data_IF_213150692868
#
_entry.id   IF_213150692868
#
_cell.length_a   1.000
_cell.length_b   1.000
_cell.length_c   1.000
_cell.angle_alpha   90.00
_cell.angle_beta   90.00
_cell.angle_gamma   90.00
#
_symmetry.space_group_name_H-M   'P 1'
#
loop_
_entity.id
_entity.type
_entity.pdbx_description
1 polymer ?
#
# COMPACT_ATOMS: atom_id res chain seq x y z
N UNK A 1 -2.35 -11.21 12.11
CA UNK A 1 -2.87 -10.04 11.43
C UNK A 1 -4.19 -10.11 10.67
N UNK A 2 -4.53 -11.81 10.79
CA UNK A 2 -5.70 -11.54 10.30
C UNK A 2 -7.01 -10.48 10.48
N UNK A 3 -6.68 -10.65 11.65
CA UNK A 3 -7.79 -9.10 12.04
C UNK A 3 -7.92 -7.93 10.91
N UNK A 4 -7.03 -7.81 10.77
CA UNK A 4 -7.20 -6.40 9.23
C UNK A 4 -7.72 -6.87 7.67
N UNK A 5 -8.44 -8.33 8.09
CA UNK A 5 -8.94 -8.58 6.53
C UNK A 5 -10.42 -8.45 7.04
N UNK A 6 -10.77 -8.66 8.28
CA UNK A 6 -12.20 -8.49 8.72
C UNK A 6 -13.11 -6.97 9.09
N UNK A 7 -12.02 -6.29 8.77
CA UNK A 7 -12.11 -4.26 9.23
C UNK A 7 -13.20 -4.11 8.05
N UNK A 8 -14.35 -3.64 8.81
CA UNK A 8 -15.02 -2.75 7.55
C UNK A 8 -14.67 -1.67 6.45
N UNK A 9 -14.77 -1.43 5.86
CA UNK A 9 -14.41 -0.58 4.66
C UNK A 9 -14.03 0.77 5.08
N UNK A 10 -15.02 1.23 5.69
CA UNK A 10 -15.21 3.03 6.49
C UNK A 10 -14.09 2.46 7.74
N UNK A 11 -13.81 1.82 8.48
CA UNK A 11 -12.72 1.48 9.59
C UNK A 11 -11.14 1.34 8.75
N UNK A 12 -11.10 0.62 7.57
CA UNK A 12 -9.81 1.21 6.69
C UNK A 12 -9.38 2.30 6.36
N UNK A 13 -10.58 2.89 6.11
CA UNK A 13 -10.41 4.11 5.47
C UNK A 13 -10.02 4.79 6.46
N UNK A 14 -10.97 4.75 8.02
CA UNK A 14 -10.66 5.81 8.81
C UNK A 14 -9.28 5.75 9.43
N UNK A 15 -8.91 4.13 9.64
CA UNK A 15 -7.34 4.34 10.71
C UNK A 15 -6.35 4.62 9.39
N UNK A 16 -6.22 4.61 7.82
CA UNK A 16 -5.19 5.22 7.06
C UNK A 16 -5.25 6.43 6.86
N UNK A 17 -6.60 7.28 6.51
CA UNK A 17 -6.74 8.63 6.48
C UNK A 17 -7.30 9.73 7.69
N UNK A 18 -7.82 9.35 7.92
CA UNK A 18 -7.82 9.99 9.40
C UNK A 18 -6.38 10.68 10.08
N UNK A 19 -5.49 9.97 10.78
CA UNK A 19 -4.86 10.55 10.91
C UNK A 19 -3.99 11.20 9.99
N UNK A 20 -3.31 10.69 8.98
CA UNK A 20 -2.45 11.62 7.81
C UNK A 20 -3.56 12.24 7.54
N UNK A 21 -4.69 13.01 7.10
CA UNK A 21 -5.50 14.10 7.39
C UNK A 21 -5.17 14.90 8.18
N UNK A 22 -5.26 14.61 9.60
CA UNK A 22 -5.07 15.43 10.66
C UNK A 22 -3.87 15.96 10.80
N UNK A 23 -2.99 15.26 10.73
CA UNK A 23 -1.17 15.99 10.67
C UNK A 23 -1.16 16.77 9.02
N UNK A 24 -2.02 16.37 8.28
CA UNK A 24 -1.84 17.49 7.03
C UNK A 24 -2.50 18.72 7.17
N UNK A 25 -3.35 18.87 8.27
CA UNK A 25 -4.38 19.96 8.61
C UNK A 25 -3.43 21.20 9.69
N UNK A 26 -2.90 20.46 10.19
CA UNK A 26 -1.99 20.84 11.52
C UNK A 26 -1.11 21.18 10.76
N UNK A 27 -0.36 20.51 9.64
CA UNK A 27 1.30 20.80 8.79
C UNK A 27 0.80 22.09 8.20
N UNK A 28 -0.16 22.43 8.22
CA UNK A 28 -0.56 24.01 7.12
C UNK A 28 -0.69 25.22 8.44
N UNK A 29 -0.92 25.04 9.87
CA UNK A 29 -1.31 25.92 10.26
C UNK A 29 0.35 26.87 10.69
N UNK A 30 -0.19 28.20 10.07
CA UNK A 30 0.84 29.50 10.53
C UNK A 30 1.79 28.82 11.79
N UNK A 31 1.04 29.00 12.93
CA UNK A 31 1.30 28.94 14.22
C UNK A 31 2.78 27.99 14.73
N UNK A 32 2.81 26.78 13.80
CA UNK A 32 3.89 26.12 14.00
C UNK A 32 4.99 26.89 13.12
N UNK A 33 6.39 26.23 13.47
CA UNK A 33 7.60 26.81 12.88
C UNK A 33 7.67 25.81 11.68
N UNK A 34 8.75 26.25 10.74
CA UNK A 34 8.82 25.64 9.49
C UNK A 34 9.49 23.71 9.84
N UNK A 35 10.03 23.26 11.31
CA UNK A 35 10.57 22.36 11.21
C UNK A 35 9.40 22.02 11.83
N UNK A 36 8.42 22.20 12.59
CA UNK A 36 7.41 21.46 12.87
C UNK A 36 6.35 20.73 11.81
N UNK A 37 5.95 22.00 11.12
CA UNK A 37 5.05 21.58 9.68
C UNK A 37 5.34 20.36 9.13
N UNK A 38 7.38 20.63 8.79
CA UNK A 38 8.00 19.57 7.85
C UNK A 38 7.53 18.60 8.76
N UNK A 39 7.78 18.34 9.87
CA UNK A 39 7.97 17.30 10.96
C UNK A 39 6.56 16.27 10.85
N UNK A 40 5.39 17.36 10.73
CA UNK A 40 4.21 16.96 11.00
C UNK A 40 3.65 15.96 9.33
N UNK A 41 3.81 16.84 8.05
CA UNK A 41 3.81 16.39 6.94
C UNK A 41 4.81 14.81 6.21
N UNK A 42 6.08 15.19 7.34
CA UNK A 42 6.66 13.82 6.58
C UNK A 42 5.53 12.24 7.70
N UNK A 43 5.25 12.78 9.12
CA UNK A 43 4.22 11.70 9.49
C UNK A 43 3.21 11.49 9.28
N UNK A 44 2.95 12.12 8.64
CA UNK A 44 1.30 12.18 7.83
C UNK A 44 1.46 10.83 6.22
N UNK A 45 2.86 10.80 6.05
CA UNK A 45 3.29 10.17 4.77
C UNK A 45 3.54 8.74 5.31
N UNK A 46 4.56 9.02 6.01
CA UNK A 46 5.04 7.54 6.86
C UNK A 46 3.96 6.69 6.85
N UNK A 47 2.93 7.36 8.21
CA UNK A 47 1.59 6.81 8.12
C UNK A 47 0.88 5.87 7.50
N UNK A 48 0.94 7.16 6.08
CA UNK A 48 -0.51 6.80 4.81
C UNK A 48 0.15 5.75 4.49
N UNK A 49 1.37 5.75 4.15
CA UNK A 49 2.10 4.64 3.45
C UNK A 49 2.51 3.66 3.82
N UNK A 50 2.76 3.68 5.21
CA UNK A 50 2.88 2.58 6.28
C UNK A 50 1.37 1.42 6.27
N UNK A 51 0.64 2.43 6.50
CA UNK A 51 -0.86 1.81 6.80
C UNK A 51 -1.34 0.98 5.26
N UNK A 52 -1.09 1.37 4.28
CA UNK A 52 -1.12 1.35 2.99
C UNK A 52 -0.32 0.23 2.72
N UNK A 53 0.88 -0.21 3.10
CA UNK A 53 1.38 -1.12 2.52
C UNK A 53 1.06 -2.31 3.24
N UNK A 54 0.58 -1.99 4.86
CA UNK A 54 0.58 -3.23 5.71
C UNK A 54 -0.67 -3.88 5.14
N UNK A 55 -1.61 -2.93 4.99
CA UNK A 55 -2.51 -3.26 4.16
C UNK A 55 -2.54 -4.52 3.03
N UNK A 56 -2.31 -3.93 1.97
CA UNK A 56 -1.70 -4.75 0.79
C UNK A 56 -0.73 -6.20 0.91
N UNK A 57 0.12 -5.84 1.85
CA UNK A 57 0.93 -6.94 2.46
C UNK A 57 -0.38 -7.98 2.84
N UNK A 58 -0.81 -7.80 4.11
CA UNK A 58 -1.42 -8.21 4.70
C UNK A 58 -2.84 -9.09 3.69
N UNK A 59 -3.13 -8.28 3.00
CA UNK A 59 -4.21 -8.87 1.19
C UNK A 59 -3.47 -10.03 1.03
N UNK A 60 -2.07 -9.20 -0.14
CA UNK A 60 -1.51 -10.20 -0.75
C UNK A 60 -0.82 -11.80 -0.08
N UNK A 61 -0.45 -11.38 0.86
CA UNK A 61 0.01 -12.81 1.54
C UNK A 61 -1.21 -13.91 1.70
N UNK A 62 -2.60 -13.03 2.50
CA UNK A 62 -3.33 -14.43 2.63
C UNK A 62 -4.19 -14.83 1.54
N UNK A 63 -4.03 -13.95 0.22
CA UNK A 63 -4.39 -14.78 -1.06
C UNK A 63 -3.53 -15.43 -1.39
N UNK A 64 -2.09 -15.44 -1.50
CA UNK A 64 -1.38 -16.11 -1.94
C UNK A 64 -1.14 -17.69 -1.70
N UNK A 65 -1.96 -17.51 -0.02
CA UNK A 65 -1.64 -18.51 0.33
C UNK A 65 -3.05 -19.73 0.03
N UNK A 66 -3.99 -18.73 -0.68
CA UNK A 66 -5.34 -19.78 -1.21
C UNK A 66 -5.18 -20.41 -2.84
N UNK A 67 -4.00 -19.71 -3.13
CA UNK A 67 -3.61 -20.32 -4.38
C UNK A 67 -3.58 -21.76 -4.57
N UNK A 68 -3.93 -22.12 -5.69
CA UNK A 68 -3.33 -23.79 -5.73
C UNK A 68 -2.18 -23.68 -6.60
N UNK A 69 -1.59 -24.64 -6.34
CA UNK A 69 0.40 -24.83 -6.74
C UNK A 69 0.45 -24.52 -8.35
N UNK A 70 0.91 -23.92 -8.68
CA UNK A 70 1.70 -23.87 -10.26
C UNK A 70 0.81 -22.27 -10.47
N UNK A 71 0.39 -20.99 -9.81
CA UNK A 71 -0.50 -19.73 -10.16
C UNK A 71 1.04 -19.09 -9.30
N UNK A 72 1.73 -19.51 -8.72
CA UNK A 72 2.73 -18.82 -7.48
C UNK A 72 3.27 -17.77 -8.36
N UNK A 73 3.30 -16.57 -7.72
CA UNK A 73 3.75 -15.39 -8.19
C UNK A 73 4.85 -15.10 -7.12
N UNK A 74 6.60 -14.44 -6.90
CA UNK A 74 7.00 -14.25 -6.02
C UNK A 74 6.84 -13.50 -5.05
N UNK A 75 6.18 -14.42 -3.48
CA UNK A 75 6.10 -13.51 -2.45
C UNK A 75 7.28 -12.17 -2.39
N UNK A 76 8.77 -12.52 -2.25
CA UNK A 76 9.52 -12.07 -2.29
C UNK A 76 9.88 -10.87 -2.90
N UNK A 77 9.02 -10.68 -4.28
CA UNK A 77 9.08 -9.45 -4.70
C UNK A 77 7.79 -8.29 -3.69
N UNK A 78 7.05 -9.02 -3.40
CA UNK A 78 5.51 -8.29 -3.25
C UNK A 78 6.07 -7.71 -2.11
N UNK A 79 6.92 -8.38 -1.43
CA UNK A 79 7.70 -7.98 0.07
C UNK A 79 8.85 -6.18 0.35
N UNK A 80 9.46 -6.75 -1.02
CA UNK A 80 10.60 -5.90 -1.52
C UNK A 80 9.60 -4.75 -2.12
N UNK A 81 9.10 -4.54 -3.47
CA UNK A 81 8.16 -3.58 -3.71
C UNK A 81 7.45 -2.63 -2.72
N UNK A 82 7.12 -3.58 -1.43
CA UNK A 82 6.00 -2.48 -0.46
C UNK A 82 7.43 -2.08 0.26
N UNK A 83 8.78 -2.00 0.32
CA UNK A 83 9.74 -2.09 1.16
C UNK A 83 10.17 -0.41 0.29
N UNK A 84 10.32 -0.76 -0.96
CA UNK A 84 11.02 0.56 -1.59
C UNK A 84 10.42 1.49 -1.05
N UNK A 85 9.17 1.48 -1.15
CA UNK A 85 8.52 3.17 -1.48
C UNK A 85 8.18 3.68 0.01
N UNK A 86 7.95 2.56 1.13
CA UNK A 86 8.73 2.98 2.39
C UNK A 86 9.63 3.63 2.61
N UNK A 87 11.01 2.90 2.35
CA UNK A 87 11.91 3.77 2.54
C UNK A 87 12.33 4.88 1.81
N UNK A 88 11.80 5.01 0.08
CA UNK A 88 11.76 6.42 -0.08
C UNK A 88 11.09 7.55 0.76
N UNK A 89 9.94 7.19 1.56
CA UNK A 89 8.90 8.32 1.94
C UNK A 89 10.25 8.59 3.40
N UNK A 90 10.85 7.82 4.01
CA UNK A 90 11.21 7.91 4.69
C UNK A 90 12.77 9.29 4.61
N UNK A 91 13.20 9.24 3.79
CA UNK A 91 14.66 9.77 3.43
C UNK A 91 14.39 11.50 3.63
N UNK A 92 13.48 12.25 3.04
CA UNK A 92 13.01 12.89 3.43
C UNK A 92 13.39 13.51 5.44
N UNK A 93 13.28 12.54 6.11
CA UNK A 93 13.85 13.23 7.51
C UNK A 93 15.19 13.14 7.57
N UNK A 94 16.22 12.51 6.32
CA UNK A 94 17.57 12.93 6.79
C UNK A 94 17.94 14.50 6.06
N UNK A 95 17.17 15.27 5.05
CA UNK A 95 16.94 16.18 4.33
C UNK A 95 16.85 17.58 5.92
N UNK A 96 15.72 17.05 6.30
CA UNK A 96 15.01 17.40 8.02
C UNK A 96 16.31 17.79 8.85
N UNK A 97 16.84 16.76 9.62
CA UNK A 97 17.93 16.64 9.82
C UNK A 97 19.58 17.57 9.77
N UNK A 98 19.71 17.28 8.27
CA UNK A 98 20.25 18.36 7.56
C UNK A 98 20.03 19.74 8.13
N UNK A 99 18.81 20.07 7.86
CA UNK A 99 18.82 21.74 8.11
C UNK A 99 18.58 21.92 9.64
N UNK A 100 18.68 20.81 10.23
CA UNK A 100 18.58 21.27 11.74
C UNK A 100 20.30 20.91 12.15
N UNK A 101 20.97 20.73 11.78
CA UNK A 101 22.42 20.51 12.00
C UNK A 101 23.33 21.26 10.90
N UNK A 102 22.81 21.86 10.28
CA UNK A 102 23.51 23.09 9.10
C UNK A 102 24.46 22.14 7.76
N UNK A 103 24.56 20.57 8.31
CA UNK A 103 25.17 19.85 6.83
C UNK A 103 24.58 19.28 5.67
N UNK A 104 24.73 19.92 4.68
CA UNK A 104 24.53 19.71 3.15
C UNK A 104 24.48 18.52 3.22
N UNK A 105 24.03 17.56 2.41
CA UNK A 105 23.90 16.24 1.67
C UNK A 105 23.59 16.31 0.26
N UNK A 106 24.70 15.92 -0.03
CA UNK A 106 24.85 16.55 -1.79
C UNK A 106 23.75 15.35 -2.50
N UNK A 107 23.76 14.48 -2.06
CA UNK A 107 22.47 13.32 -2.47
C UNK A 107 21.44 13.50 -2.71
N UNK A 108 20.67 14.59 -2.21
CA UNK A 108 19.31 15.57 -1.63
C UNK A 108 19.02 15.87 -3.51
N UNK A 109 19.71 16.37 -4.89
CA UNK A 109 19.11 16.95 -5.56
C UNK A 109 18.26 16.47 -5.88
N UNK A 110 17.22 17.86 -6.62
CA UNK A 110 16.01 17.66 -7.13
C UNK A 110 15.88 15.88 -7.90
N UNK A 111 16.45 16.33 -8.84
CA UNK A 111 16.37 14.98 -10.07
C UNK A 111 16.84 13.91 -9.49
N UNK A 112 17.52 13.74 -8.78
CA UNK A 112 17.72 12.40 -7.63
C UNK A 112 16.49 11.89 -7.18
N UNK A 113 16.17 13.12 -6.57
CA UNK A 113 15.21 12.83 -5.70
C UNK A 113 13.79 12.06 -6.80
N UNK A 114 13.54 12.75 -7.75
CA UNK A 114 12.51 13.01 -8.41
C UNK A 114 12.70 11.75 -9.03
N UNK A 115 13.95 11.13 -9.52
CA UNK A 115 14.43 9.66 -9.86
C UNK A 115 13.81 8.28 -8.79
N UNK A 116 14.07 8.53 -7.94
CA UNK A 116 13.76 7.51 -7.01
C UNK A 116 11.81 7.54 -6.49
N UNK A 117 11.56 8.64 -6.68
CA UNK A 117 9.98 8.91 -6.63
C UNK A 117 9.47 8.15 -7.64
N UNK A 118 10.11 8.36 -9.11
CA UNK A 118 9.63 7.14 -10.06
C UNK A 118 9.30 5.89 -9.61
N UNK A 119 10.46 5.43 -9.33
CA UNK A 119 10.92 3.86 -9.05
C UNK A 119 9.91 3.62 -7.90
N UNK A 120 9.75 4.29 -6.92
CA UNK A 120 8.94 4.07 -5.78
C UNK A 120 7.52 4.06 -6.36
N UNK A 121 7.34 4.58 -7.41
CA UNK A 121 5.93 4.80 -7.45
C UNK A 121 5.71 3.08 -8.26
N UNK A 122 6.65 3.12 -9.45
CA UNK A 122 6.49 1.88 -9.80
C UNK A 122 6.57 0.28 -9.00
N UNK A 123 7.48 0.58 -7.93
CA UNK A 123 7.45 -0.52 -7.21
C UNK A 123 5.86 -0.79 -6.07
N UNK A 124 5.46 0.44 -6.26
CA UNK A 124 3.90 0.54 -5.36
C UNK A 124 2.46 0.02 -5.94
N UNK A 125 2.97 0.03 -7.69
CA UNK A 125 2.40 -0.78 -8.78
C UNK A 125 2.23 -2.15 -8.56
N UNK A 126 3.28 -2.62 -8.37
CA UNK A 126 3.25 -3.90 -8.13
C UNK A 126 2.51 -4.79 -7.09
N UNK A 127 2.82 -4.61 -5.95
CA UNK A 127 1.34 -4.91 -4.63
C UNK A 127 -0.40 -4.69 -5.19
N UNK A 128 -0.26 -4.18 -5.57
CA UNK A 128 -1.73 -3.29 -5.98
C UNK A 128 -2.28 -4.70 -7.52
N UNK A 129 -1.18 -4.69 -8.19
CA UNK A 129 -1.22 -5.64 -9.61
C UNK A 129 -1.32 -6.86 -8.80
N UNK A 130 -0.45 -7.46 -7.57
CA UNK A 130 -0.68 -8.73 -6.99
C UNK A 130 -1.23 -8.85 -6.63
N UNK A 131 -2.00 -7.90 -5.98
CA UNK A 131 -3.38 -8.09 -4.86
C UNK A 131 -4.77 -7.88 -6.00
N UNK A 132 -5.23 -7.74 -7.23
CA UNK A 132 -5.91 -6.98 -7.93
C UNK A 132 -6.05 -8.94 -8.76
N UNK A 133 -4.81 -9.53 -9.29
CA UNK A 133 -4.35 -10.34 -9.84
C UNK A 133 -5.05 -11.49 -9.24
N UNK A 134 -4.71 -11.58 -8.00
CA UNK A 134 -4.59 -12.98 -6.71
C UNK A 134 -6.28 -13.12 -6.69
N UNK A 135 -7.03 -12.14 -6.42
CA UNK A 135 -8.18 -11.76 -5.37
C UNK A 135 -8.99 -12.93 -6.95
N UNK A 136 -9.04 -11.81 -7.85
CA UNK A 136 -9.65 -12.12 -9.20
C UNK A 136 -9.43 -13.68 -9.59
N UNK A 137 -8.51 -14.27 -9.54
CA UNK A 137 -7.55 -15.44 -10.23
C UNK A 137 -8.90 -16.67 -9.03
N UNK A 138 -8.80 -16.50 -7.54
CA UNK A 138 -9.21 -17.31 -6.70
C UNK A 138 -10.84 -16.86 -7.09
N UNK A 139 -11.32 -15.82 -7.15
CA UNK A 139 -12.63 -15.82 -7.59
C UNK A 139 -13.27 -16.82 -8.71
N UNK A 140 -12.61 -16.50 -9.97
CA UNK A 140 -12.78 -17.53 -11.19
C UNK A 140 -12.64 -18.70 -10.98
N UNK A 141 -11.85 -19.20 -9.71
CA UNK A 141 -10.99 -20.25 -10.05
C UNK A 141 -10.24 -20.63 -11.04
N UNK A 142 -9.28 -20.06 -12.36
CA UNK A 142 -8.98 -20.11 -13.55
C UNK A 142 -8.44 -18.97 -13.57
N UNK A 143 -6.65 -19.48 -14.34
CA UNK A 143 -5.93 -18.18 -14.77
C UNK A 143 -6.83 -17.24 -15.52
N UNK A 144 -6.71 -16.12 -15.15
CA UNK A 144 -7.48 -14.67 -16.40
C UNK A 144 -6.57 -13.77 -16.95
N UNK A 145 -6.67 -13.67 -17.64
CA UNK A 145 -6.34 -12.44 -18.61
C UNK A 145 -6.24 -10.94 -17.70
N UNK A 146 -5.10 -9.99 -18.46
CA UNK A 146 -5.41 -8.74 -17.75
C UNK A 146 -6.68 -8.27 -17.85
N UNK A 147 -7.11 -8.16 -18.53
CA UNK A 147 -8.72 -7.24 -18.97
C UNK A 147 -9.67 -7.96 -17.53
N UNK A 148 -9.63 -9.21 -17.27
CA UNK A 148 -10.54 -9.45 -16.07
C UNK A 148 -10.17 -9.32 -15.25
N UNK A 149 -8.50 -8.70 -14.60
CA UNK A 149 -8.70 -8.15 -13.42
C UNK A 149 -8.41 -6.39 -13.21
N UNK A 150 -8.61 -5.78 -14.51
CA UNK A 150 -8.36 -4.47 -14.57
C UNK A 150 -9.10 -3.55 -13.87
N UNK A 151 -10.25 -3.87 -14.07
CA UNK A 151 -11.36 -3.44 -12.88
C UNK A 151 -11.09 -2.99 -11.23
N UNK A 152 -10.80 -4.56 -10.82
CA UNK A 152 -10.15 -4.69 -9.85
C UNK A 152 -8.88 -3.90 -9.43
N UNK A 153 -7.95 -3.83 -10.38
CA UNK A 153 -6.82 -3.03 -10.21
C UNK A 153 -7.10 -1.39 -10.22
N UNK A 154 -7.80 -0.82 -11.21
CA UNK A 154 -8.27 0.53 -10.64
C UNK A 154 -9.29 0.90 -9.47
N UNK A 155 -9.72 -0.25 -8.81
CA UNK A 155 -10.10 -0.51 -7.67
C UNK A 155 -9.27 0.15 -6.71
N UNK A 156 -8.81 -0.87 -6.69
CA UNK A 156 -7.32 -0.50 -5.66
C UNK A 156 -6.57 0.94 -5.78
N UNK A 157 -6.29 1.22 -7.01
CA UNK A 157 -5.69 2.54 -7.14
C UNK A 157 -6.73 3.71 -7.21
N UNK A 158 -7.88 3.45 -7.51
CA UNK A 158 -8.97 5.12 -6.73
C UNK A 158 -8.85 4.18 -5.44
N UNK A 159 -8.40 4.08 -4.35
CA UNK A 159 -8.64 4.21 -2.87
C UNK A 159 -8.61 5.62 -2.47
N UNK A 160 -9.48 6.18 -1.45
CA UNK A 160 -10.18 5.70 -0.47
C UNK A 160 -11.36 5.09 -0.97
N UNK A 161 -11.85 5.09 -2.31
CA UNK A 161 -13.22 4.30 -2.53
C UNK A 161 -13.47 3.35 -3.03
N UNK A 162 -12.38 2.43 -3.72
CA UNK A 162 -12.16 1.91 -4.39
C UNK A 162 -12.21 -0.11 -3.19
N UNK A 163 -11.97 0.41 -1.99
CA UNK A 163 -12.15 -0.22 -0.67
C UNK A 163 -13.85 -0.90 -0.59
N UNK A 164 -14.50 -0.04 -0.66
CA UNK A 164 -15.74 -0.38 -0.98
C UNK A 164 -16.25 -1.29 -1.80
N UNK A 165 -15.49 -1.40 -2.86
CA UNK A 165 -15.83 -2.72 -3.59
C UNK A 165 -14.85 -4.11 -3.44
N UNK A 166 -13.38 -3.50 -2.86
CA UNK A 166 -12.21 -4.48 -2.83
C UNK A 166 -12.75 -5.60 -1.99
N UNK A 167 -12.99 -4.90 -0.85
CA UNK A 167 -12.54 -5.39 0.91
C UNK A 167 -13.97 -6.63 0.96
N UNK A 168 -15.36 -6.45 0.44
CA UNK A 168 -16.22 -7.22 0.36
C UNK A 168 -15.83 -8.53 -0.18
N UNK A 169 -15.07 -8.23 -1.35
CA UNK A 169 -14.42 -9.67 -2.16
C UNK A 169 -13.19 -10.15 -1.41
N UNK A 170 -12.40 -9.60 -0.79
CA UNK A 170 -11.42 -9.96 0.26
C UNK A 170 -12.01 -11.38 1.16
N UNK A 171 -13.05 -10.63 1.78
CA UNK A 171 -13.93 -11.09 3.50
C UNK A 171 -14.19 -12.30 2.62
N UNK A 172 -15.36 -12.27 1.77
CA UNK A 172 -15.96 -13.84 0.55
C UNK A 172 -14.20 -15.01 0.90
N UNK A 173 -13.54 -14.44 -0.06
CA UNK A 173 -12.32 -15.43 -0.18
C UNK A 173 -11.62 -15.43 1.13
N UNK A 174 -11.50 -15.00 1.91
CA UNK A 174 -10.95 -15.54 3.11
C UNK A 174 -11.56 -16.27 4.22
N UNK A 175 -12.65 -15.92 4.26
CA UNK A 175 -13.56 -16.82 5.07
C UNK A 175 -14.44 -18.11 4.36
N UNK A 176 -14.23 -18.15 2.87
CA UNK A 176 -14.21 -19.10 2.10
C UNK A 176 -13.47 -20.37 2.73
N UNK A 177 -13.61 -21.69 3.55
CA UNK A 177 -12.50 -22.08 3.96
C UNK A 177 -12.41 -23.15 2.14
N UNK A 178 -11.26 -23.38 2.84
CA UNK A 178 -10.40 -24.39 1.57
C UNK A 178 -11.31 -25.33 0.87
N UNK A 179 -11.89 -25.18 0.87
CA UNK A 179 -12.81 -26.53 0.54
C UNK A 179 -13.65 -26.56 -0.81
N UNK A 180 -13.32 -25.89 -2.08
CA UNK A 180 -13.98 -26.10 -3.27
C UNK A 180 -12.92 -26.45 -4.29
N UNK A 181 -12.14 -27.34 -4.22
CA UNK A 181 -13.23 -28.19 -5.14
C UNK A 181 -12.53 -29.81 -5.46
N UNK A 182 -13.26 -30.23 -5.22
CA UNK A 182 -13.83 -31.79 -5.15
C UNK A 182 -12.35 -32.46 -6.11
N UNK A 183 -11.89 -33.47 -6.33
CA UNK A 183 -11.04 -34.40 -7.48
C UNK A 183 -12.99 -34.54 -7.99
N UNK A 184 -12.71 -34.29 -9.07
CA UNK A 184 -13.15 -35.20 -10.20
C UNK A 184 -12.17 -35.90 -11.06
#
# INVERSE_FOLDING_TARGET
MKKLLHLSPLLIIAVIYIPSLTFRLFSHDQTYNPVERSTLFLLSSIWLTGCQAAWLWTVGVNLSKKLKPGYDRDLMLLKASLFIPFAYVTMPIVALLSTLTGVVIPFLTFGFYSTLHTIALFCFIYPIYFVASYLTTIEYGKPIKFVEYVSTLLAIVLFPIGVFFVQPRIKKVVNSSSTRYVKD
#
